data_IF_769884046409
#
_entry.id   IF_769884046409
#
_cell.length_a   1.000
_cell.length_b   1.000
_cell.length_c   1.000
_cell.angle_alpha   90.00
_cell.angle_beta   90.00
_cell.angle_gamma   90.00
#
_symmetry.space_group_name_H-M   'P 1'
#
loop_
_entity.id
_entity.type
_entity.pdbx_description
1 polymer ?
#
# COMPACT_ATOMS: atom_id res chain seq x y z
N UNK A 1 3.45 5.65 -27.33
CA UNK A 1 2.82 5.26 -26.59
C UNK A 1 3.80 3.28 -26.23
N UNK A 2 4.43 3.43 -25.01
CA UNK A 2 4.77 2.36 -24.43
C UNK A 2 3.86 1.20 -23.99
N UNK A 3 4.57 0.14 -23.94
CA UNK A 3 3.95 -1.31 -23.12
C UNK A 3 4.74 -1.48 -22.06
N UNK A 4 3.68 -1.40 -20.50
CA UNK A 4 4.08 -1.41 -19.48
C UNK A 4 4.83 -2.78 -19.08
N UNK A 5 3.72 -4.04 -19.59
CA UNK A 5 4.60 -5.15 -19.54
C UNK A 5 5.96 -5.86 -20.12
N UNK A 6 6.19 -4.89 -21.03
CA UNK A 6 7.62 -4.85 -21.43
C UNK A 6 8.80 -3.64 -20.69
N UNK A 7 8.14 -2.56 -20.06
CA UNK A 7 9.27 -2.07 -19.50
C UNK A 7 8.40 -2.18 -17.74
N UNK A 8 8.54 -3.60 -17.18
CA UNK A 8 7.82 -4.11 -16.00
C UNK A 8 7.52 -2.97 -14.68
N UNK A 9 8.60 -2.02 -14.67
CA UNK A 9 8.70 -1.31 -13.79
C UNK A 9 9.35 -0.08 -14.00
N UNK A 10 8.10 1.10 -13.54
CA UNK A 10 8.52 2.34 -13.94
C UNK A 10 8.98 3.26 -12.39
N UNK A 11 9.74 3.91 -13.04
CA UNK A 11 10.14 5.81 -11.67
C UNK A 11 9.82 6.60 -12.53
N UNK A 12 9.28 7.32 -11.67
CA UNK A 12 8.83 8.56 -12.23
C UNK A 12 8.86 9.99 -11.34
N UNK A 13 9.97 10.65 -11.30
CA UNK A 13 10.08 11.76 -10.59
C UNK A 13 10.75 13.26 -11.65
N UNK A 14 10.12 14.49 -10.26
CA UNK A 14 10.13 15.79 -11.04
C UNK A 14 9.98 16.34 -9.82
N UNK A 15 10.10 18.01 -9.82
CA UNK A 15 9.45 18.78 -9.29
C UNK A 15 7.82 18.93 -8.88
N UNK A 16 7.67 19.40 -7.95
CA UNK A 16 5.99 19.67 -8.11
C UNK A 16 5.37 21.06 -8.65
N UNK A 17 4.49 20.20 -9.60
CA UNK A 17 3.99 21.13 -10.92
C UNK A 17 4.73 20.81 -11.82
N UNK A 18 5.75 20.04 -12.21
CA UNK A 18 6.11 19.29 -13.68
C UNK A 18 5.32 18.68 -14.10
N UNK A 19 4.62 18.09 -14.19
CA UNK A 19 3.69 17.48 -14.67
C UNK A 19 3.75 15.56 -14.25
N UNK A 20 4.23 15.38 -13.02
CA UNK A 20 4.22 14.09 -12.29
C UNK A 20 2.88 13.99 -12.16
N UNK A 21 1.99 14.32 -11.31
CA UNK A 21 0.91 14.12 -11.39
C UNK A 21 -0.23 13.56 -12.63
N UNK A 22 -0.13 14.61 -13.22
CA UNK A 22 -0.76 14.53 -15.15
C UNK A 22 -0.40 13.16 -15.43
N UNK A 23 0.94 12.40 -15.62
CA UNK A 23 1.11 11.62 -16.07
C UNK A 23 1.05 10.07 -15.22
N UNK A 24 0.76 10.09 -14.18
CA UNK A 24 0.51 9.10 -13.47
C UNK A 24 -1.30 8.96 -13.21
N UNK A 25 -2.20 9.69 -13.79
CA UNK A 25 -3.19 10.35 -13.98
C UNK A 25 -3.61 9.62 -15.39
N UNK A 26 -2.73 9.94 -16.34
CA UNK A 26 -2.53 9.76 -17.64
C UNK A 26 -2.26 7.92 -17.87
N UNK A 27 -1.64 7.88 -17.05
CA UNK A 27 -0.98 6.03 -17.61
C UNK A 27 -1.83 5.13 -16.48
N UNK A 28 -2.60 5.67 -16.04
CA UNK A 28 -4.35 4.96 -15.07
C UNK A 28 -5.31 4.67 -16.15
N UNK A 29 -5.64 6.14 -16.42
CA UNK A 29 -6.38 6.07 -17.34
C UNK A 29 -6.86 5.93 -18.56
N UNK A 30 -5.20 5.29 -18.89
CA UNK A 30 -4.86 5.10 -20.15
C UNK A 30 -5.41 3.28 -20.40
N UNK A 31 -5.10 2.71 -19.34
CA UNK A 31 -5.19 1.42 -18.43
C UNK A 31 -6.90 1.09 -18.42
N UNK A 32 -7.53 1.66 -17.41
CA UNK A 32 -8.42 1.38 -17.24
C UNK A 32 -9.72 1.43 -18.76
N UNK A 33 -9.49 2.61 -19.27
CA UNK A 33 -9.84 2.91 -20.25
C UNK A 33 -9.83 1.62 -21.77
N UNK A 34 -8.90 0.75 -21.62
CA UNK A 34 -8.85 -0.60 -22.48
C UNK A 34 -8.88 -1.52 -21.69
N UNK A 35 -8.72 -1.68 -20.20
CA UNK A 35 -8.72 -3.10 -19.73
C UNK A 35 -10.07 -3.20 -19.00
N UNK A 36 -10.49 -4.29 -19.06
CA UNK A 36 -11.54 -4.89 -18.30
C UNK A 36 -11.67 -4.80 -16.70
N UNK A 37 -12.00 -4.50 -15.45
CA UNK A 37 -11.40 -4.94 -14.48
C UNK A 37 -11.16 -6.59 -14.17
N UNK A 38 -11.59 -7.24 -14.63
CA UNK A 38 -11.27 -8.44 -14.82
C UNK A 38 -9.86 -9.19 -15.69
N UNK A 39 -9.55 -8.00 -16.28
CA UNK A 39 -7.67 -8.34 -16.55
C UNK A 39 -7.32 -7.08 -15.65
N UNK A 40 -7.31 -6.13 -14.71
CA UNK A 40 -6.27 -5.45 -14.53
C UNK A 40 -6.80 -5.06 -13.37
N UNK A 41 -5.72 -4.94 -12.22
CA UNK A 41 -6.27 -4.73 -11.10
C UNK A 41 -5.45 -3.77 -10.50
N UNK A 42 -5.45 -2.53 -9.90
CA UNK A 42 -4.68 -1.40 -9.10
C UNK A 42 -4.94 -1.40 -7.62
N UNK A 43 -3.60 -1.37 -7.06
CA UNK A 43 -3.43 -0.84 -5.64
C UNK A 43 -2.95 0.55 -5.46
N UNK A 44 -3.30 1.28 -4.57
CA UNK A 44 -2.60 2.53 -4.63
C UNK A 44 -2.28 2.94 -3.61
N UNK A 45 -0.86 3.73 -3.49
CA UNK A 45 -0.61 4.11 -2.30
C UNK A 45 -0.18 5.36 -2.45
N UNK A 46 -0.96 6.17 -1.29
CA UNK A 46 -1.12 7.61 -1.65
C UNK A 46 -1.35 8.06 0.16
N UNK A 47 0.00 8.60 0.39
CA UNK A 47 0.01 8.79 2.00
C UNK A 47 -0.62 10.18 2.11
N UNK A 48 -0.58 11.04 0.89
CA UNK A 48 -1.58 12.47 1.20
C UNK A 48 -3.02 12.61 0.83
N UNK A 49 -3.71 11.15 0.12
CA UNK A 49 -4.98 11.36 -0.27
C UNK A 49 -5.20 12.59 -1.48
N UNK A 50 -4.39 12.90 -2.13
CA UNK A 50 -4.61 14.17 -3.11
C UNK A 50 -4.81 13.83 -4.19
N UNK A 51 -3.84 12.91 -4.77
CA UNK A 51 -3.35 12.90 -6.36
C UNK A 51 -4.37 11.66 -6.98
N UNK A 52 -4.08 10.38 -6.10
CA UNK A 52 -5.32 8.99 -6.56
C UNK A 52 -5.95 8.74 -5.98
N UNK A 53 -6.67 9.23 -5.05
CA UNK A 53 -7.91 8.69 -3.98
C UNK A 53 -9.24 9.18 -4.93
N UNK A 54 -9.11 9.62 -6.00
CA UNK A 54 -10.04 10.08 -7.08
C UNK A 54 -10.43 8.33 -7.62
N UNK A 55 -9.74 7.66 -7.54
CA UNK A 55 -10.03 6.30 -7.94
C UNK A 55 -10.25 4.98 -7.40
N UNK A 56 -10.22 5.28 -5.82
CA UNK A 56 -11.05 4.23 -4.83
C UNK A 56 -12.16 3.88 -5.26
N UNK A 57 -13.24 4.35 -5.75
CA UNK A 57 -14.75 3.69 -6.04
C UNK A 57 -14.81 2.69 -7.42
N UNK A 58 -13.61 3.03 -8.24
CA UNK A 58 -13.46 2.27 -9.48
C UNK A 58 -13.50 0.52 -9.42
N UNK A 59 -14.28 -0.42 -9.92
CA UNK A 59 -14.06 -1.68 -10.17
C UNK A 59 -12.56 -2.21 -10.26
N UNK A 60 -11.47 -1.37 -10.72
CA UNK A 60 -10.45 -2.05 -10.77
C UNK A 60 -9.75 -1.50 -9.60
N UNK A 61 -9.58 -1.42 -9.11
CA UNK A 61 -9.41 -1.67 -7.78
C UNK A 61 -9.20 -3.02 -7.27
N UNK A 62 -8.08 -3.06 -6.58
CA UNK A 62 -7.94 -4.84 -5.53
C UNK A 62 -8.05 -4.53 -4.49
N UNK A 63 -8.28 -3.49 -3.94
CA UNK A 63 -8.42 -2.64 -2.17
C UNK A 63 -8.32 -0.93 -2.55
N UNK A 64 -9.16 -0.48 -1.19
CA UNK A 64 -9.37 0.81 -1.22
C UNK A 64 -7.36 1.13 -1.47
N UNK A 65 -7.52 2.46 -1.14
CA UNK A 65 -6.28 3.82 -1.31
C UNK A 65 -5.74 3.20 -0.09
N UNK A 66 -3.98 3.21 -0.04
CA UNK A 66 -3.54 3.19 1.47
C UNK A 66 -2.99 4.49 1.46
N UNK A 67 -3.20 5.06 2.79
CA UNK A 67 -3.25 6.46 3.41
C UNK A 67 -1.51 6.37 3.79
N UNK A 68 -1.27 4.97 4.68
CA UNK A 68 -0.19 5.67 6.09
C UNK A 68 1.16 4.35 5.40
N UNK A 69 2.14 4.53 5.65
CA UNK A 69 3.26 4.31 5.66
C UNK A 69 3.49 3.00 6.03
N UNK A 70 3.07 2.44 7.30
CA UNK A 70 2.94 1.08 8.26
C UNK A 70 2.10 0.26 6.87
N UNK A 71 0.35 0.62 6.64
CA UNK A 71 0.38 -0.26 6.13
C UNK A 71 0.41 -0.21 4.13
N UNK A 72 1.09 0.62 3.66
CA UNK A 72 2.23 0.12 2.67
C UNK A 72 3.09 -1.11 2.80
N UNK A 73 4.01 -0.97 3.87
CA UNK A 73 4.94 -1.89 3.82
C UNK A 73 3.64 -3.26 4.35
N UNK A 74 2.59 -3.44 5.17
CA UNK A 74 2.11 -4.52 4.97
C UNK A 74 1.20 -4.88 3.73
N UNK A 75 0.78 -3.93 2.61
CA UNK A 75 0.49 -4.30 1.20
C UNK A 75 1.50 -4.86 0.79
N UNK A 76 2.49 -4.29 0.59
CA UNK A 76 4.06 -4.88 0.20
C UNK A 76 4.07 -5.79 0.27
N UNK A 77 4.08 -6.46 0.98
CA UNK A 77 4.40 -7.63 1.75
C UNK A 77 3.32 -8.40 1.19
N UNK A 78 1.92 -7.97 1.41
CA UNK A 78 0.72 -9.16 0.63
C UNK A 78 1.05 -9.44 -0.47
N UNK A 79 1.53 -8.21 -1.14
CA UNK A 79 2.07 -8.43 -2.50
C UNK A 79 2.79 -9.40 -3.05
N UNK A 80 4.10 -9.69 -2.22
CA UNK A 80 4.92 -10.42 -2.28
C UNK A 80 4.44 -11.91 -1.91
N UNK A 81 3.31 -12.17 -1.14
CA UNK A 81 3.00 -13.74 -1.15
C UNK A 81 2.34 -13.93 -2.01
N UNK A 82 1.24 -12.68 -2.93
CA UNK A 82 0.61 -13.19 -3.80
C UNK A 82 1.45 -13.68 -5.21
N UNK A 83 2.56 -12.84 -5.78
CA UNK A 83 3.32 -13.08 -6.22
C UNK A 83 3.87 -14.58 -6.01
N UNK A 84 4.05 -14.93 -5.04
CA UNK A 84 4.56 -16.51 -4.65
C UNK A 84 3.64 -17.31 -5.08
N UNK A 85 2.37 -17.28 -4.77
CA UNK A 85 0.84 -18.10 -5.32
C UNK A 85 1.16 -18.11 -6.54
N UNK A 86 1.20 -17.08 -7.22
CA UNK A 86 1.32 -17.08 -9.09
C UNK A 86 2.20 -17.50 -9.62
N UNK A 87 3.64 -18.03 -8.76
CA UNK A 87 4.82 -18.91 -9.31
C UNK A 87 4.37 -20.29 -8.98
N UNK A 88 3.60 -20.10 -7.88
CA UNK A 88 3.53 -21.95 -7.73
C UNK A 88 2.26 -22.18 -8.96
N UNK A 89 1.37 -21.56 -9.10
CA UNK A 89 0.43 -21.75 -10.06
C UNK A 89 0.64 -21.48 -11.54
N UNK A 90 1.84 -21.33 -12.19
CA UNK A 90 2.33 -21.36 -13.44
C UNK A 90 3.13 -22.10 -13.50
N UNK A 91 3.54 -22.59 -12.13
CA UNK A 91 5.10 -24.22 -12.17
C UNK A 91 3.97 -25.41 -12.17
N UNK A 92 2.69 -25.17 -11.60
CA UNK A 92 1.61 -26.44 -11.62
C UNK A 92 1.16 -26.22 -12.84
N UNK A 93 0.83 -25.49 -13.50
CA UNK A 93 0.62 -25.28 -15.32
C UNK A 93 1.19 -25.48 -16.35
N UNK A 94 3.11 -26.00 -15.85
CA UNK A 94 3.91 -25.83 -16.51
C UNK A 94 4.25 -24.94 -17.74
N UNK A 95 3.77 -23.67 -17.40
CA UNK A 95 4.20 -22.50 -18.04
C UNK A 95 5.21 -21.60 -17.23
N UNK A 96 5.75 -20.27 -17.78
CA UNK A 96 6.77 -19.49 -17.50
C UNK A 96 6.54 -18.15 -16.89
N UNK A 97 5.11 -17.98 -18.05
CA UNK A 97 4.61 -16.50 -17.69
C UNK A 97 3.02 -16.35 -17.63
N UNK A 98 2.57 -15.34 -17.04
CA UNK A 98 1.24 -15.34 -17.18
C UNK A 98 0.37 -14.94 -18.51
N UNK A 99 0.88 -14.59 -19.49
CA UNK A 99 0.30 -14.74 -20.49
C UNK A 99 0.10 -16.14 -21.64
N UNK A 100 1.20 -16.92 -21.01
CA UNK A 100 0.99 -18.39 -21.52
C UNK A 100 -0.23 -18.60 -20.60
N UNK A 101 -0.31 -19.35 -19.37
CA UNK A 101 -1.19 -19.48 -18.85
C UNK A 101 -2.52 -18.86 -18.66
N UNK A 102 -2.67 -17.75 -19.23
CA UNK A 102 -3.83 -16.89 -19.38
C UNK A 102 -4.57 -17.60 -20.61
N UNK A 103 -3.56 -17.80 -21.25
CA UNK A 103 -3.92 -18.43 -22.78
C UNK A 103 -4.61 -19.72 -22.98
N UNK A 104 -4.44 -20.11 -21.99
CA UNK A 104 -4.72 -21.84 -21.65
C UNK A 104 -6.14 -21.78 -20.58
N UNK A 105 -6.43 -20.33 -20.14
CA UNK A 105 -7.75 -20.49 -19.12
C UNK A 105 -8.67 -19.84 -19.46
N UNK A 106 -9.75 -20.00 -19.06
CA UNK A 106 -11.52 -19.56 -19.48
C UNK A 106 -11.36 -17.97 -18.90
N UNK A 107 -12.25 -17.19 -19.44
CA UNK A 107 -12.00 -15.82 -19.10
C UNK A 107 -12.52 -15.26 -17.75
N UNK A 108 -13.14 -16.03 -16.77
CA UNK A 108 -13.43 -16.34 -15.54
C UNK A 108 -12.00 -16.43 -14.33
N UNK A 109 -11.67 -17.66 -15.12
CA UNK A 109 -9.78 -18.02 -14.00
C UNK A 109 -8.53 -17.35 -14.61
N UNK A 110 -8.68 -16.43 -15.33
CA UNK A 110 -7.33 -15.50 -15.56
C UNK A 110 -6.94 -14.61 -15.07
N UNK A 111 -5.69 -14.93 -14.70
CA UNK A 111 -4.91 -14.03 -13.31
C UNK A 111 -4.80 -12.55 -13.83
N UNK A 112 -5.23 -11.61 -13.29
CA UNK A 112 -5.79 -10.07 -13.61
C UNK A 112 -4.26 -9.56 -13.63
N UNK A 113 -3.50 -8.89 -14.28
CA UNK A 113 -2.57 -7.81 -14.21
C UNK A 113 -2.30 -7.32 -12.89
N UNK A 114 -1.72 -7.23 -11.98
CA UNK A 114 -1.73 -6.30 -11.40
C UNK A 114 -0.84 -5.16 -11.19
N UNK A 115 -1.02 -3.49 -11.00
CA UNK A 115 -0.03 -2.36 -11.09
C UNK A 115 -0.48 -1.74 -9.58
N UNK A 116 0.87 -1.91 -9.26
CA UNK A 116 1.18 -1.04 -7.74
C UNK A 116 1.71 0.27 -8.06
N UNK A 117 0.65 1.63 -7.89
CA UNK A 117 1.36 2.75 -8.06
C UNK A 117 1.46 3.46 -6.63
N UNK A 118 3.02 3.82 -6.46
CA UNK A 118 2.98 4.73 -5.22
C UNK A 118 3.24 6.13 -5.62
N UNK A 119 2.32 7.35 -4.80
CA UNK A 119 2.35 8.42 -5.57
C UNK A 119 3.87 9.07 -5.31
N UNK A 120 4.15 8.67 -3.61
CA UNK A 120 5.40 9.51 -2.84
C UNK A 120 6.56 8.73 -2.43
N UNK A 121 6.97 7.98 -3.00
CA UNK A 121 7.97 7.68 -2.33
C UNK A 121 9.01 7.72 -1.46
N UNK A 122 9.41 8.72 -1.55
CA UNK A 122 9.84 9.63 0.02
C UNK A 122 9.04 9.28 0.96
N UNK A 123 7.96 9.75 1.04
CA UNK A 123 6.88 9.13 2.53
C UNK A 123 7.20 7.66 3.03
N UNK A 124 7.40 6.89 1.88
CA UNK A 124 7.49 5.51 2.24
C UNK A 124 9.13 5.19 2.77
N UNK A 125 10.11 5.89 2.21
CA UNK A 125 11.39 5.58 2.47
C UNK A 125 12.22 6.56 3.33
N UNK A 126 11.32 7.90 4.16
CA UNK A 126 11.61 7.99 5.36
C UNK A 126 11.36 7.87 6.34
N UNK A 127 10.48 6.59 6.35
CA UNK A 127 9.58 6.54 7.44
C UNK A 127 10.75 5.49 8.25
N UNK A 128 9.75 4.98 9.44
CA UNK A 128 10.67 3.93 10.26
C UNK A 128 10.33 2.88 9.66
N UNK A 129 9.99 2.50 8.59
CA UNK A 129 10.20 0.92 7.92
C UNK A 129 10.73 1.01 6.57
N UNK A 130 11.54 2.11 6.11
CA UNK A 130 12.04 2.16 4.93
C UNK A 130 13.25 0.68 4.37
N UNK A 131 13.82 0.49 5.21
CA UNK A 131 14.91 -0.66 5.25
C UNK A 131 13.79 -1.81 4.34
N UNK A 132 12.80 -1.66 5.40
CA UNK A 132 11.98 -3.16 4.84
C UNK A 132 11.46 -2.67 3.38
N UNK A 133 10.46 -1.62 3.45
CA UNK A 133 10.12 -1.09 2.03
C UNK A 133 10.98 -1.22 0.68
N UNK A 134 12.03 -0.93 1.36
CA UNK A 134 13.29 -0.92 -0.12
C UNK A 134 13.31 -2.21 -0.63
N UNK A 135 13.25 -3.25 0.48
CA UNK A 135 13.97 -4.62 0.50
C UNK A 135 12.46 -5.24 -0.28
N UNK A 136 11.04 -5.22 0.26
CA UNK A 136 9.74 -5.66 -0.21
C UNK A 136 9.77 -5.37 -2.14
N UNK A 137 10.00 -3.77 -2.16
CA UNK A 137 9.82 -3.00 -3.37
C UNK A 137 11.00 -3.51 -4.56
N UNK A 138 12.39 -3.73 -4.04
CA UNK A 138 13.54 -4.56 -4.88
C UNK A 138 13.26 -6.16 -5.03
N UNK A 139 12.70 -6.86 -3.90
CA UNK A 139 11.89 -7.98 -4.28
C UNK A 139 11.01 -8.32 -5.36
N UNK A 140 10.54 -7.58 -5.46
CA UNK A 140 9.24 -7.15 -6.38
C UNK A 140 9.34 -6.98 -7.57
N UNK A 141 10.47 -6.12 -8.24
CA UNK A 141 10.86 -5.26 -9.23
C UNK A 141 12.09 -6.30 -9.65
N UNK A 142 12.35 -7.23 -8.76
CA UNK A 142 13.36 -8.35 -9.38
C UNK A 142 12.39 -9.84 -9.95
N UNK A 143 11.40 -9.83 -9.27
CA UNK A 143 10.44 -11.43 -9.83
C UNK A 143 9.67 -11.52 -10.08
N UNK A 144 8.93 -9.90 -10.07
CA UNK A 144 6.79 -10.19 -10.03
C UNK A 144 6.70 -9.84 -11.81
N UNK A 145 7.49 -9.63 -12.61
CA UNK A 145 7.02 -9.60 -14.18
C UNK A 145 6.73 -10.57 -15.14
N UNK A 146 7.20 -11.88 -14.37
CA UNK A 146 6.89 -13.15 -14.78
C UNK A 146 5.22 -13.48 -14.64
N UNK A 147 4.90 -12.80 -13.53
CA UNK A 147 3.64 -12.98 -12.91
C UNK A 147 2.88 -11.99 -13.28
N UNK A 148 3.03 -11.00 -14.12
CA UNK A 148 2.30 -9.83 -14.51
C UNK A 148 1.79 -9.15 -13.52
N UNK A 149 2.76 -8.80 -12.18
CA UNK A 149 2.65 -7.49 -11.36
C UNK A 149 3.83 -6.15 -11.97
N UNK A 150 3.31 -4.89 -11.79
CA UNK A 150 4.01 -4.15 -12.31
C UNK A 150 4.25 -2.95 -11.56
N UNK A 151 5.43 -2.21 -11.18
CA UNK A 151 5.78 -1.61 -9.51
C UNK A 151 5.81 -0.05 -10.85
N UNK A 152 4.65 0.68 -10.16
CA UNK A 152 4.96 2.39 -10.47
C UNK A 152 5.30 3.11 -9.43
N UNK A 153 6.30 3.72 -9.62
CA UNK A 153 7.04 4.44 -8.17
C UNK A 153 6.62 6.07 -8.46
N UNK A 154 6.25 6.92 -7.80
CA UNK A 154 6.42 8.44 -8.00
C UNK A 154 6.98 8.86 -7.02
N UNK A 155 7.85 10.23 -7.38
CA UNK A 155 8.10 10.68 -6.20
C UNK A 155 8.52 12.19 -6.82
N UNK A 156 8.25 13.70 -5.74
CA UNK A 156 8.88 14.83 -5.72
C UNK A 156 9.98 15.25 -5.20
N UNK A 157 10.69 13.88 -4.42
CA UNK A 157 12.26 13.95 -4.02
C UNK A 157 12.75 13.09 -4.64
N UNK A 158 13.68 13.96 -5.82
CA UNK A 158 14.64 13.01 -6.47
C UNK A 158 16.08 12.98 -5.74
N UNK A 159 16.10 12.34 -4.49
CA UNK A 159 17.69 12.44 -3.45
C UNK A 159 17.95 11.04 -3.84
N UNK A 160 18.79 10.38 -3.18
CA UNK A 160 19.92 9.37 -3.29
C UNK A 160 19.63 8.41 -1.97
N UNK A 161 18.98 9.23 -0.92
CA UNK A 161 18.16 8.58 -0.10
C UNK A 161 16.68 8.05 -0.60
N UNK A 162 15.77 8.61 -1.43
CA UNK A 162 14.82 8.02 -2.14
C UNK A 162 14.61 7.19 -3.03
N UNK A 163 15.58 7.80 -3.95
CA UNK A 163 16.29 7.01 -5.46
C UNK A 163 17.24 6.39 -5.02
N UNK A 164 17.58 5.09 -4.43
CA UNK A 164 18.73 4.57 -3.85
C UNK A 164 19.25 3.51 -4.84
N UNK A 165 20.61 3.29 -5.30
CA UNK A 165 21.28 2.10 -6.33
C UNK A 165 20.56 1.44 -6.29
N UNK A 166 19.66 0.48 -5.05
CA UNK A 166 18.62 -0.65 -5.22
C UNK A 166 17.35 -0.50 -6.12
N UNK A 167 17.00 0.57 -5.82
CA UNK A 167 16.07 0.95 -6.63
C UNK A 167 16.39 1.32 -8.18
N UNK A 168 17.35 2.36 -8.42
CA UNK A 168 17.96 2.28 -10.04
C UNK A 168 18.38 1.28 -11.06
N UNK A 169 18.50 0.09 -10.32
CA UNK A 169 19.29 -1.38 -10.88
C UNK A 169 18.06 -2.04 -11.27
N UNK A 170 16.58 -1.71 -10.25
CA UNK A 170 15.51 -2.62 -10.50
C UNK A 170 14.51 -2.29 -11.12
N UNK A 171 14.53 -0.74 -11.48
CA UNK A 171 13.94 -0.06 -12.44
C UNK A 171 14.70 0.73 -13.35
N UNK A 172 14.55 0.31 -14.66
CA UNK A 172 15.34 0.58 -15.89
C UNK A 172 14.50 1.71 -16.74
N UNK A 173 13.12 1.62 -16.55
CA UNK A 173 12.54 2.74 -17.37
C UNK A 173 12.02 3.08 -16.13
N UNK A 174 12.49 4.61 -16.94
CA UNK A 174 12.73 5.83 -16.17
C UNK A 174 11.95 7.04 -16.71
N UNK A 175 10.98 7.98 -15.64
CA UNK A 175 10.90 9.58 -16.33
C UNK A 175 11.07 10.53 -15.49
N UNK A 176 11.57 11.00 -16.05
CA UNK A 176 12.67 12.74 -15.49
C UNK A 176 11.63 13.82 -16.00
N UNK A 177 10.87 14.45 -14.93
CA UNK A 177 10.46 15.52 -15.34
C UNK A 177 11.16 17.03 -14.89
N UNK A 178 10.65 17.92 -15.09
CA UNK A 178 11.38 19.19 -14.84
C UNK A 178 12.23 19.21 -13.24
N UNK A 179 12.82 19.35 -13.07
CA UNK A 179 14.11 19.32 -11.20
C UNK A 179 15.09 20.43 -11.26
N UNK A 180 15.49 20.57 -10.21
CA UNK A 180 15.85 22.31 -9.86
C UNK A 180 17.37 22.14 -10.55
N UNK A 181 17.89 20.71 -10.19
CA UNK A 181 19.45 20.71 -10.16
C UNK A 181 20.05 19.69 -11.54
N UNK A 182 21.30 19.84 -12.27
CA UNK A 182 22.13 18.82 -12.24
C UNK A 182 22.27 17.36 -11.81
N UNK A 183 21.80 17.34 -10.30
CA UNK A 183 22.18 16.38 -9.57
C UNK A 183 21.22 15.86 -9.38
N UNK A 184 19.79 16.31 -9.48
CA UNK A 184 18.72 15.95 -9.56
C UNK A 184 18.17 14.84 -10.48
N UNK A 185 18.58 15.48 -11.83
CA UNK A 185 18.63 14.78 -13.31
C UNK A 185 19.60 13.80 -13.34
N UNK A 186 20.52 13.78 -12.23
CA UNK A 186 21.45 12.34 -12.38
C UNK A 186 21.15 11.10 -11.61
N UNK A 187 20.64 11.67 -10.26
CA UNK A 187 19.80 10.90 -9.35
C UNK A 187 19.14 9.93 -10.28
N UNK A 188 17.74 10.47 -11.13
CA UNK A 188 16.75 10.09 -11.92
C UNK A 188 17.05 9.12 -13.11
N UNK A 189 17.79 9.80 -13.57
CA UNK A 189 18.22 9.17 -15.70
C UNK A 189 19.68 9.14 -15.31
N UNK A 190 20.95 9.42 -14.54
CA UNK A 190 21.97 8.60 -14.55
C UNK A 190 22.53 9.82 -15.93
N UNK A 191 22.07 10.76 -16.34
CA UNK A 191 22.38 11.92 -17.34
C UNK A 191 21.67 13.09 -16.68
N UNK A 192 22.33 14.45 -17.58
CA UNK A 192 21.52 15.65 -17.45
C UNK A 192 20.76 15.94 -18.32
N UNK A 193 19.83 17.09 -18.02
CA UNK A 193 18.99 17.28 -18.77
C UNK A 193 17.93 17.58 -18.58
N UNK A 194 17.28 17.06 -17.22
CA UNK A 194 16.43 17.30 -16.70
C UNK A 194 16.14 18.27 -16.04
N UNK A 195 16.73 19.39 -15.74
CA UNK A 195 16.73 20.64 -15.35
C UNK A 195 16.41 21.84 -16.44
N UNK A 196 16.35 21.06 -17.16
CA UNK A 196 16.75 21.73 -18.79
C UNK A 196 14.83 21.96 -19.92
N UNK A 197 14.30 21.29 -19.57
CA UNK A 197 13.14 20.99 -19.48
C UNK A 197 12.01 21.90 -18.92
N UNK A 198 11.00 22.56 -19.72
CA UNK A 198 10.25 23.17 -19.33
C UNK A 198 9.18 23.24 -18.62
N UNK A 199 8.91 22.05 -17.79
CA UNK A 199 8.12 21.86 -17.44
C UNK A 199 6.25 21.47 -17.69
N UNK A 200 5.43 21.36 -17.17
CA UNK A 200 4.18 21.25 -17.53
C UNK A 200 4.15 20.01 -18.81
N UNK A 201 4.53 18.50 -17.89
CA UNK A 201 4.47 17.54 -19.49
C UNK A 201 5.77 17.44 -19.84
N UNK A 202 6.88 18.18 -19.79
CA UNK A 202 7.72 18.57 -20.64
C UNK A 202 8.18 17.16 -19.74
N UNK A 203 9.12 15.67 -20.49
CA UNK A 203 10.30 14.94 -19.95
C UNK A 203 10.86 14.67 -20.48
N UNK A 204 12.25 13.67 -19.68
CA UNK A 204 13.21 12.73 -20.43
C UNK A 204 12.68 11.23 -20.19
N UNK A 205 12.51 10.24 -20.98
CA UNK A 205 11.86 9.49 -20.86
C UNK A 205 13.26 8.15 -21.22
N UNK A 206 13.53 7.65 -20.44
CA UNK A 206 14.61 6.21 -20.60
C UNK A 206 13.74 4.94 -20.25
N UNK A 207 13.78 4.56 -22.32
CA UNK A 207 13.05 2.68 -21.81
C UNK A 207 13.91 1.85 -21.62
N UNK A 208 13.80 1.04 -21.02
CA UNK A 208 14.51 -0.18 -20.82
C UNK A 208 15.20 -0.68 -22.10
N UNK A 209 16.87 -0.97 -22.08
CA UNK A 209 17.60 -0.78 -22.96
C UNK A 209 17.81 0.32 -23.88
N UNK A 210 17.61 1.26 -23.62
CA UNK A 210 17.78 2.73 -24.41
C UNK A 210 19.16 3.27 -23.83
N UNK A 211 20.21 3.75 -23.96
CA UNK A 211 21.30 4.07 -23.67
C UNK A 211 21.12 5.76 -23.19
N UNK A 212 20.53 5.91 -24.01
CA UNK A 212 19.99 7.39 -24.06
C UNK A 212 18.68 7.89 -23.75
N UNK A 213 17.95 8.78 -22.92
CA UNK A 213 16.93 9.40 -22.37
C UNK A 213 15.82 10.17 -24.02
N UNK A 214 14.94 9.62 -24.27
CA UNK A 214 14.19 10.71 -25.24
C UNK A 214 13.82 11.54 -24.35
N UNK A 215 13.63 12.75 -25.33
CA UNK A 215 12.57 13.69 -24.73
C UNK A 215 10.87 14.09 -25.63
N UNK A 216 10.19 13.96 -24.46
CA UNK A 216 8.91 13.78 -24.65
C UNK A 216 7.96 14.82 -24.00
N UNK A 217 6.71 15.21 -24.59
CA UNK A 217 5.59 15.85 -24.17
C UNK A 217 4.76 15.15 -23.65
N UNK A 218 4.42 15.17 -22.20
CA UNK A 218 3.24 14.40 -21.95
C UNK A 218 1.80 14.87 -22.37
N UNK A 219 1.15 13.61 -22.01
CA UNK A 219 -0.40 14.14 -22.79
C UNK A 219 -0.89 14.77 -21.66
N UNK A 220 -2.22 15.88 -21.39
CA UNK A 220 -2.44 16.55 -20.21
C UNK A 220 -3.67 16.01 -20.51
N UNK A 221 -4.58 15.53 -19.05
CA UNK A 221 -5.30 15.37 -18.77
C UNK A 221 -5.58 16.44 -17.36
N UNK A 222 -6.90 16.57 -17.52
CA UNK A 222 -7.89 17.18 -16.55
C UNK A 222 -8.31 16.61 -15.21
N UNK A 223 -8.59 17.64 -13.93
CA UNK A 223 -8.93 16.92 -12.87
C UNK A 223 -10.18 16.37 -13.40
N UNK A 224 -11.09 17.53 -13.74
CA UNK A 224 -12.44 17.33 -14.60
C UNK A 224 -13.00 16.21 -15.63
N UNK A 225 -11.53 15.83 -16.45
CA UNK A 225 -11.67 14.86 -17.35
C UNK A 225 -11.58 13.45 -16.42
N UNK A 226 -10.43 13.38 -15.51
CA UNK A 226 -10.26 12.37 -14.73
C UNK A 226 -11.42 11.66 -13.74
N UNK A 227 -12.30 12.69 -12.96
CA UNK A 227 -13.43 12.98 -12.75
C UNK A 227 -14.80 12.30 -13.56
N UNK A 228 -14.60 12.93 -14.67
CA UNK A 228 -15.69 12.35 -15.31
C UNK A 228 -15.85 10.87 -15.82
N UNK A 229 -14.42 10.35 -16.16
CA UNK A 229 -14.24 8.88 -16.29
C UNK A 229 -14.25 7.97 -15.48
N UNK A 230 -14.06 8.34 -14.13
CA UNK A 230 -14.51 7.72 -13.44
C UNK A 230 -15.63 7.68 -12.52
N UNK A 231 -16.35 8.34 -12.72
CA UNK A 231 -18.04 8.84 -12.53
C UNK A 231 -18.35 7.60 -13.71
N UNK A 232 -18.23 7.45 -14.83
CA UNK A 232 -18.82 6.99 -16.01
C UNK A 232 -18.32 5.62 -15.99
N UNK A 233 -17.07 5.13 -15.38
CA UNK A 233 -17.35 3.48 -15.04
C UNK A 233 -17.83 3.57 -13.75
N UNK A 234 -17.54 3.87 -12.33
CA UNK A 234 -18.62 3.77 -11.08
C UNK A 234 -19.85 3.50 -11.81
N UNK A 235 -20.60 4.34 -12.51
CA UNK A 235 -21.99 4.41 -12.51
C UNK A 235 -22.10 3.19 -13.68
N UNK A 236 -21.68 2.15 -14.17
CA UNK A 236 -21.68 1.15 -14.81
C UNK A 236 -22.14 -0.14 -13.78
N UNK A 237 -21.93 0.14 -12.06
CA UNK A 237 -22.36 -0.64 -11.35
C UNK A 237 -21.55 -1.86 -10.91
N UNK A 238 -20.40 -2.17 -11.80
CA UNK A 238 -19.50 -2.93 -11.39
C UNK A 238 -18.81 -3.11 -10.08
N UNK A 239 -19.08 -3.75 -9.20
CA UNK A 239 -18.38 -3.71 -8.07
C UNK A 239 -17.19 -4.19 -7.98
N UNK A 240 -16.50 -3.15 -6.88
CA UNK A 240 -14.96 -3.75 -7.08
C UNK A 240 -14.59 -5.38 -6.39
N UNK A 241 -13.97 -5.83 -7.29
CA UNK A 241 -13.45 -7.14 -7.30
C UNK A 241 -12.01 -7.28 -6.19
N UNK A 242 -12.32 -7.63 -4.50
CA UNK A 242 -11.04 -7.43 -4.24
C UNK A 242 -10.29 -8.41 -4.61
N UNK A 243 -8.41 -7.83 -4.24
CA UNK A 243 -7.95 -9.29 -4.54
C UNK A 243 -7.46 -9.90 -3.04
N UNK A 244 -7.94 -11.67 -3.27
CA UNK A 244 -7.85 -12.11 -2.28
C UNK A 244 -6.71 -12.12 -1.39
N UNK A 245 -6.54 -12.19 -0.26
CA UNK A 245 -5.02 -12.55 0.53
C UNK A 245 -4.61 -11.21 0.67
N UNK A 246 -5.11 -9.68 -0.07
CA UNK A 246 -4.47 -8.71 0.35
C UNK A 246 -5.02 -7.69 1.02
N UNK A 247 -4.85 -7.32 2.58
CA UNK A 247 -5.43 -6.75 3.07
C UNK A 247 -6.23 -5.54 3.33
N UNK A 248 -7.77 -5.84 3.55
CA UNK A 248 -8.69 -4.81 2.93
C UNK A 248 -9.02 -3.72 3.65
N UNK A 249 -8.27 -3.52 5.33
CA UNK A 249 -9.07 -3.04 6.08
C UNK A 249 -8.53 -1.88 5.81
N UNK A 250 -8.70 -1.07 4.94
CA UNK A 250 -9.26 0.78 5.35
C UNK A 250 -10.85 0.96 5.48
N UNK A 251 -10.83 1.88 6.49
CA UNK A 251 -11.96 2.39 7.31
C UNK A 251 -13.47 1.21 7.90
N UNK A 252 -12.68 0.43 8.12
CA UNK A 252 -13.31 0.05 9.71
C UNK A 252 -12.40 0.87 10.78
N UNK A 253 -12.73 1.83 11.02
CA UNK A 253 -13.04 1.63 12.48
C UNK A 253 -13.60 0.28 12.84
N UNK A 254 -12.31 -0.60 12.62
CA UNK A 254 -13.15 -1.71 13.73
C UNK A 254 -13.17 -0.96 14.58
N UNK A 255 -14.70 -1.01 15.00
CA UNK A 255 -15.13 -1.34 15.99
C UNK A 255 -14.32 -3.10 16.45
N UNK A 256 -13.28 -2.64 16.94
CA UNK A 256 -12.61 -4.30 16.92
C UNK A 256 -13.65 -4.68 17.83
N UNK A 257 -13.74 -6.20 17.66
CA UNK A 257 -13.89 -7.12 18.63
C UNK A 257 -12.63 -6.82 19.32
N UNK A 258 -12.58 -6.51 20.42
CA UNK A 258 -11.12 -6.23 21.29
C UNK A 258 -10.93 -7.39 21.50
N UNK A 259 -9.77 -8.24 20.34
CA UNK A 259 -9.23 -9.50 20.93
C UNK A 259 -8.88 -9.46 22.70
N UNK A 260 -9.89 -10.22 22.97
CA UNK A 260 -9.92 -10.60 24.18
C UNK A 260 -9.26 -11.77 24.29
N UNK A 261 -8.48 -12.20 23.34
CA UNK A 261 -7.84 -13.49 23.31
C UNK A 261 -6.63 -13.61 23.75
N UNK A 262 -6.14 -12.38 24.41
CA UNK A 262 -5.00 -12.78 25.63
C UNK A 262 -5.42 -13.21 26.58
N UNK A 263 -5.26 -14.12 27.42
CA UNK A 263 -5.50 -14.87 28.62
C UNK A 263 -5.38 -13.72 29.93
N UNK A 264 -4.23 -12.96 29.57
CA UNK A 264 -4.56 -12.30 30.53
C UNK A 264 -5.05 -10.96 30.62
N UNK A 265 -5.53 -10.53 29.78
CA UNK A 265 -6.39 -9.51 29.20
C UNK A 265 -7.19 -9.20 30.35
N UNK A 266 -7.91 -10.11 30.81
CA UNK A 266 -9.14 -10.02 31.98
C UNK A 266 -8.45 -9.56 32.78
N UNK A 267 -6.98 -10.38 33.57
CA UNK A 267 -6.14 -9.63 34.71
C UNK A 267 -5.42 -8.52 34.22
N UNK A 268 -4.82 -7.95 33.24
CA UNK A 268 -4.68 -6.85 33.16
C UNK A 268 -5.76 -5.74 33.51
N UNK A 269 -7.18 -5.91 33.13
CA UNK A 269 -7.86 -4.79 33.62
C UNK A 269 -8.27 -4.45 34.92
N UNK A 270 -8.13 -6.10 35.56
CA UNK A 270 -8.61 -5.59 36.73
C UNK A 270 -7.12 -4.77 38.00
N UNK A 271 -5.98 -5.57 37.24
CA UNK A 271 -4.49 -4.69 37.60
C UNK A 271 -4.49 -3.24 37.74
N UNK A 272 -4.97 -2.53 36.14
CA UNK A 272 -4.93 -1.41 36.40
C UNK A 272 -6.21 -0.58 37.28
N UNK A 273 -7.29 -1.08 37.13
CA UNK A 273 -8.39 -0.86 37.79
C UNK A 273 -8.09 -0.75 39.28
N UNK A 274 -7.45 -1.72 39.96
CA UNK A 274 -7.00 -1.75 40.88
C UNK A 274 -6.27 -0.87 41.82
N UNK A 275 -5.31 -0.34 41.05
CA UNK A 275 -3.88 0.49 40.75
C UNK A 275 -4.34 1.92 40.34
N UNK A 276 -5.69 2.37 39.84
CA UNK A 276 -6.05 3.29 38.88
C UNK A 276 -5.06 3.92 38.14
N UNK A 277 -4.39 3.45 37.37
CA UNK A 277 -2.79 2.93 36.68
C UNK A 277 -2.78 2.45 35.72
N UNK A 278 -2.68 2.93 34.17
CA UNK A 278 -2.03 2.13 33.17
C UNK A 278 -0.72 2.05 33.02
N UNK A 279 0.25 1.68 33.14
CA UNK A 279 1.69 1.40 33.19
C UNK A 279 1.88 0.39 32.79
N UNK A 280 3.27 -0.10 31.86
CA UNK A 280 3.96 -1.52 30.96
C UNK A 280 4.69 -2.06 32.34
N UNK A 281 5.41 -1.07 33.16
CA UNK A 281 6.14 -1.52 34.33
C UNK A 281 4.70 -2.26 35.51
N UNK A 282 3.59 -1.53 35.74
CA UNK A 282 2.98 -2.15 36.74
C UNK A 282 2.53 -3.72 36.49
N UNK A 283 2.27 -3.67 34.62
CA UNK A 283 1.82 -5.05 34.30
C UNK A 283 2.69 -6.23 34.28
N UNK A 284 3.57 -5.66 34.11
CA UNK A 284 5.51 -6.52 33.88
C UNK A 284 5.62 -7.44 35.24
N UNK A 285 5.53 -5.93 36.77
CA UNK A 285 5.58 -6.67 37.62
C UNK A 285 4.28 -7.36 38.68
N UNK A 286 3.32 -6.97 37.97
CA UNK A 286 2.22 -7.96 38.74
C UNK A 286 1.18 -9.43 37.73
N UNK A 287 1.34 -9.49 36.74
CA UNK A 287 1.44 -10.48 35.27
C UNK A 287 2.84 -11.33 35.45
N UNK A 288 3.93 -10.75 36.03
CA UNK A 288 4.99 -11.58 35.70
C UNK A 288 5.27 -11.72 34.42
N UNK A 289 5.45 -10.91 33.21
CA UNK A 289 5.66 -10.75 31.71
C UNK A 289 6.37 -9.91 31.55
N UNK A 290 7.07 -10.38 30.44
CA UNK A 290 7.87 -9.41 29.50
C UNK A 290 7.35 -8.31 28.77
N UNK A 291 8.27 -7.13 28.96
CA UNK A 291 7.97 -5.67 28.08
C UNK A 291 6.97 -5.56 27.39
N UNK A 292 7.65 -6.85 26.30
CA UNK A 292 6.98 -6.36 25.42
C UNK A 292 5.43 -6.60 25.00
N UNK A 293 5.05 -8.04 25.98
CA UNK A 293 3.55 -8.79 25.92
C UNK A 293 3.28 -7.42 26.71
N UNK A 294 3.58 -6.53 28.27
CA UNK A 294 3.00 -5.80 29.10
C UNK A 294 2.78 -4.41 28.22
N UNK A 295 3.24 -4.28 27.03
CA UNK A 295 3.29 -3.07 26.50
C UNK A 295 2.08 -3.27 25.38
N UNK A 296 1.70 -4.36 24.87
CA UNK A 296 0.87 -4.84 23.95
C UNK A 296 -0.57 -4.68 24.61
N UNK A 297 -0.84 -5.24 26.28
CA UNK A 297 -1.99 -5.61 27.01
C UNK A 297 -2.48 -4.00 26.90
N UNK A 298 -0.96 -2.91 27.86
CA UNK A 298 -1.45 -1.81 27.65
C UNK A 298 -2.17 -0.88 26.39
N UNK A 299 -1.70 -1.65 25.26
CA UNK A 299 -2.50 -0.83 23.72
C UNK A 299 -3.55 -1.72 23.77
N UNK A 300 -4.10 -2.77 23.83
CA UNK A 300 -5.28 -3.29 23.86
C UNK A 300 -6.14 -3.01 25.15
N UNK A 301 -5.76 -2.33 26.12
CA UNK A 301 -6.35 -1.76 27.42
C UNK A 301 -6.61 0.03 26.93
N UNK A 302 -6.08 0.37 26.56
CA UNK A 302 -6.30 2.00 25.51
C UNK A 302 -7.49 1.40 24.53
N UNK A 303 -7.38 1.04 23.43
CA UNK A 303 -8.00 -0.11 22.32
C UNK A 303 -9.12 0.04 22.95
N UNK A 304 -9.45 -0.59 24.03
CA UNK A 304 -10.57 -1.41 24.63
C UNK A 304 -11.65 -0.27 25.88
N UNK A 305 -11.08 1.33 25.86
CA UNK A 305 -11.51 2.32 26.41
C UNK A 305 -11.05 2.31 27.66
N UNK A 306 -10.04 1.25 28.59
CA UNK A 306 -10.07 1.19 29.74
C UNK A 306 -9.36 2.06 30.52
N UNK A 307 -8.07 2.44 29.80
CA UNK A 307 -7.17 3.49 29.68
C UNK A 307 -6.76 4.61 28.83
N UNK A 308 -6.92 6.22 29.05
CA UNK A 308 -6.75 6.94 28.48
C UNK A 308 -5.76 6.88 27.33
N UNK A 309 -5.58 7.68 26.31
CA UNK A 309 -4.35 7.54 25.19
C UNK A 309 -2.79 8.45 25.79
N UNK A 310 -2.06 7.56 25.22
CA UNK A 310 -0.72 8.10 25.93
C UNK A 310 -0.53 9.20 25.32
N UNK A 311 -0.41 10.51 26.39
CA UNK A 311 -0.14 11.74 26.73
C UNK A 311 1.21 11.68 26.64
N UNK A 312 2.26 11.08 26.94
CA UNK A 312 3.62 11.58 27.33
C UNK A 312 4.07 11.41 28.28
N UNK A 313 2.92 10.98 29.54
CA UNK A 313 3.57 10.44 30.58
C UNK A 313 3.62 8.81 30.88
N UNK A 314 4.19 8.63 31.91
CA UNK A 314 5.03 7.31 32.23
C UNK A 314 3.66 6.19 32.54
N UNK A 315 2.54 6.45 32.76
CA UNK A 315 0.95 6.11 33.21
C UNK A 315 -0.09 6.88 32.52
N UNK A 316 -0.89 5.97 31.75
CA UNK A 316 -2.12 6.32 31.57
C UNK A 316 -3.20 6.18 33.06
N UNK A 317 -4.37 7.35 32.56
CA UNK A 317 -5.22 7.49 33.37
C UNK A 317 -6.11 5.90 33.28
N UNK A 318 -6.92 5.68 34.06
CA UNK A 318 -7.98 4.88 33.82
C UNK A 318 -9.24 5.29 34.31
N UNK A 319 -10.08 5.27 33.20
CA UNK A 319 -11.42 5.38 32.64
C UNK A 319 -12.75 4.72 32.55
N UNK A 320 -12.45 3.61 33.36
CA UNK A 320 -13.54 2.91 33.65
C UNK A 320 -13.71 2.29 34.66
N UNK A 321 -14.57 1.99 35.08
CA UNK A 321 -14.88 1.23 36.67
C UNK A 321 -14.62 -0.72 36.29
N UNK A 322 -15.29 -1.05 37.35
CA UNK A 322 -15.10 -2.49 37.26
C UNK A 322 -16.34 -2.87 36.98
N UNK A 323 -17.54 -2.55 37.21
CA UNK A 323 -18.84 -2.80 36.81
C UNK A 323 -19.19 -2.55 35.52
N UNK A 324 -18.08 -1.82 34.26
CA UNK A 324 -17.93 -1.71 32.85
C UNK A 324 -16.72 -3.11 32.31
N UNK A 325 -15.86 -3.50 33.05
CA UNK A 325 -14.70 -4.30 32.54
C UNK A 325 -15.69 -5.77 33.19
N UNK A 326 -16.70 -6.10 34.09
CA UNK A 326 -17.53 -6.85 34.06
C UNK A 326 -18.71 -7.32 32.96
N UNK A 327 -19.08 -6.16 32.82
CA UNK A 327 -19.86 -5.76 31.26
C UNK A 327 -19.44 -6.81 30.03
N UNK A 328 -18.44 -5.82 30.02
CA UNK A 328 -17.54 -6.06 28.37
C UNK A 328 -17.23 -7.85 28.63
N UNK A 329 -16.87 -8.81 29.49
CA UNK A 329 -16.95 -9.98 29.54
C UNK A 329 -18.06 -11.05 29.72
N UNK A 330 -19.41 -10.25 30.20
CA UNK A 330 -20.62 -10.56 30.50
C UNK A 330 -21.40 -11.33 28.76
N UNK A 331 -21.06 -10.62 27.90
CA UNK A 331 -21.74 -10.65 26.45
C UNK A 331 -20.67 -11.91 25.97
N UNK A 332 -19.75 -12.51 26.21
CA UNK A 332 -19.24 -13.43 25.26
C UNK A 332 -19.75 -15.14 26.22
N UNK A 333 -20.73 -15.30 27.01
CA UNK A 333 -21.04 -16.66 27.26
C UNK A 333 -22.42 -16.81 26.24
N UNK A 334 -22.08 -17.03 25.09
CA UNK A 334 -23.26 -17.75 23.95
C UNK A 334 -24.13 -19.46 24.59
N UNK A 335 -25.09 -19.31 24.35
CA UNK A 335 -25.70 -20.46 25.12
C UNK A 335 -25.38 -21.56 24.43
N UNK A 336 -25.82 -23.14 25.21
CA UNK A 336 -25.24 -24.28 25.07
C UNK A 336 -26.74 -24.50 23.86
N UNK A 337 -25.75 -25.44 23.52
CA UNK A 337 -27.11 -26.00 22.48
C UNK A 337 -27.35 -26.98 23.00
N UNK A 338 -29.15 -26.83 23.27
CA UNK A 338 -29.91 -28.07 23.77
C UNK A 338 -30.00 -29.19 22.65
N UNK A 339 -29.37 -30.22 23.08
CA UNK A 339 -29.64 -31.78 22.31
C UNK A 339 -30.82 -32.39 23.66
N UNK A 340 -31.86 -32.35 22.35
CA UNK A 340 -32.51 -33.89 22.86
C UNK A 340 -33.91 -33.70 21.74
N UNK A 341 -34.00 -35.12 21.17
CA UNK A 341 -35.29 -35.27 20.37
C UNK A 341 -34.83 -35.49 18.89
#
# INVERSE_FOLDING_TARGET
VADLAKMPHLLIAGATGSGKSVCMNALITSLIYKLHPLHIRFIVIDPKMLELSVYSAIPHMGRPVVTSPKRAEQVLSDIVVEMEKRYRRLAESGVRNIEDYNKRQQEETKLPYIVVCVDELADLMMSATSNKVEMLITRLAQMARAVGIHLVLATQRPSVDVITGLIKANFPARIAFQVASKVDSRTIIDANGAEKLLGAGDMLFLSTGQPEPTRIHGAFLSSEETDRIVTFIRDQGLQMMALEGISQAEGENTETEVDLGDPLFREACEVVIRHKQGSVSLLQRRLGIGYQRAARLIDKLEHAGVVSPFDGSKAREVIVDQAHVDAMFSGSAGEPADRSS
#
